data_IF_921122596178
#
_entry.id   IF_921122596178
#
_cell.length_a   1.000
_cell.length_b   1.000
_cell.length_c   1.000
_cell.angle_alpha   90.00
_cell.angle_beta   90.00
_cell.angle_gamma   90.00
#
_symmetry.space_group_name_H-M   'P 1'
#
loop_
_entity.id
_entity.type
_entity.pdbx_description
1 polymer ?
#
# COMPACT_ATOMS: atom_id res chain seq x y z
N UNK A 1 -15.05 -39.24 30.31
CA UNK A 1 -15.63 -37.40 30.15
C UNK A 1 -14.41 -37.30 28.51
N UNK A 2 -14.84 -36.11 28.30
CA UNK A 2 -14.03 -36.30 26.47
C UNK A 2 -13.54 -34.85 26.81
N UNK A 3 -12.14 -35.13 26.86
CA UNK A 3 -11.21 -33.59 26.91
C UNK A 3 -11.51 -32.82 25.46
N UNK A 4 -12.44 -31.97 25.38
CA UNK A 4 -12.79 -30.89 24.71
C UNK A 4 -11.47 -29.87 24.38
N UNK A 5 -10.37 -30.72 23.23
CA UNK A 5 -9.31 -29.68 23.14
C UNK A 5 -9.41 -28.70 22.64
N UNK A 6 -9.16 -27.46 22.80
CA UNK A 6 -9.18 -26.42 22.57
C UNK A 6 -9.81 -26.25 20.75
N UNK A 7 -10.55 -26.53 19.72
CA UNK A 7 -10.05 -25.83 18.52
C UNK A 7 -9.52 -24.52 18.08
N UNK A 8 -8.53 -25.17 17.32
CA UNK A 8 -7.20 -24.24 17.83
C UNK A 8 -7.98 -23.20 16.77
N UNK A 9 -7.49 -21.84 17.27
CA UNK A 9 -8.14 -20.48 17.01
C UNK A 9 -8.12 -20.37 15.56
N UNK A 10 -6.75 -20.95 14.92
CA UNK A 10 -6.20 -20.50 13.64
C UNK A 10 -7.65 -21.53 12.99
N UNK A 11 -7.28 -22.36 12.84
CA UNK A 11 -8.19 -23.20 12.48
C UNK A 11 -9.98 -22.88 12.56
N UNK A 12 -10.07 -22.17 13.06
CA UNK A 12 -11.74 -21.42 12.98
C UNK A 12 -11.41 -20.17 12.41
N UNK A 13 -10.75 -19.50 12.59
CA UNK A 13 -10.29 -18.30 11.82
C UNK A 13 -10.22 -18.25 10.22
N UNK A 14 -9.25 -19.35 9.83
CA UNK A 14 -9.16 -19.98 8.35
C UNK A 14 -10.42 -20.93 8.10
N UNK A 15 -11.31 -21.11 8.52
CA UNK A 15 -12.40 -21.32 8.03
C UNK A 15 -13.53 -20.55 7.97
N UNK A 16 -13.55 -19.57 8.60
CA UNK A 16 -14.55 -18.37 9.22
C UNK A 16 -13.96 -17.74 7.58
N UNK A 17 -12.66 -17.63 7.61
CA UNK A 17 -12.21 -16.90 5.98
C UNK A 17 -12.54 -17.42 4.60
N UNK A 18 -12.79 -18.94 4.55
CA UNK A 18 -13.01 -20.12 3.86
C UNK A 18 -14.53 -19.42 3.66
N UNK A 19 -15.13 -19.81 4.41
CA UNK A 19 -16.52 -19.24 4.32
C UNK A 19 -16.78 -18.16 3.52
N UNK A 20 -16.49 -16.87 3.94
CA UNK A 20 -16.53 -15.22 3.41
C UNK A 20 -16.03 -15.77 1.62
N UNK A 21 -14.78 -16.38 1.60
CA UNK A 21 -14.84 -16.27 0.20
C UNK A 21 -15.31 -17.97 -0.31
N UNK A 22 -15.88 -18.18 0.06
CA UNK A 22 -16.23 -20.06 -0.59
C UNK A 22 -17.40 -19.66 -1.34
N UNK A 23 -18.41 -18.54 -1.26
CA UNK A 23 -19.50 -18.02 -2.04
C UNK A 23 -19.12 -17.85 -3.19
N UNK A 24 -17.71 -17.54 -3.39
CA UNK A 24 -16.94 -16.89 -4.70
C UNK A 24 -16.57 -18.43 -6.03
N UNK A 25 -16.79 -19.15 -5.76
CA UNK A 25 -16.76 -20.63 -5.90
C UNK A 25 -17.52 -21.28 -6.18
N UNK A 26 -18.46 -21.20 -7.43
CA UNK A 26 -20.40 -21.94 -7.82
C UNK A 26 -19.77 -23.48 -7.36
N UNK A 27 -19.19 -24.42 -7.76
CA UNK A 27 -18.70 -25.31 -7.66
C UNK A 27 -18.02 -25.57 -6.71
N UNK A 28 -18.12 -27.19 -6.16
CA UNK A 28 -17.64 -27.23 -4.81
C UNK A 28 -15.88 -28.04 -4.86
N UNK A 29 -15.88 -28.01 -6.59
CA UNK A 29 -14.52 -28.81 -6.62
C UNK A 29 -13.27 -27.82 -6.61
N UNK A 30 -13.33 -26.77 -7.23
CA UNK A 30 -12.71 -25.48 -7.21
C UNK A 30 -12.84 -24.42 -5.54
N UNK A 31 -14.09 -24.76 -5.13
CA UNK A 31 -13.94 -24.21 -3.78
C UNK A 31 -12.91 -24.93 -2.66
N UNK A 32 -12.70 -26.77 -3.04
CA UNK A 32 -12.05 -27.47 -1.78
C UNK A 32 -10.18 -26.79 -2.47
N UNK A 33 -10.32 -26.78 -4.01
CA UNK A 33 -9.00 -26.51 -4.46
C UNK A 33 -8.60 -25.70 -4.22
N UNK A 34 -9.48 -24.48 -3.88
CA UNK A 34 -8.79 -23.27 -3.27
C UNK A 34 -8.34 -23.18 -1.67
N UNK A 35 -8.95 -23.30 -0.58
CA UNK A 35 -8.72 -23.91 0.61
C UNK A 35 -7.45 -24.89 0.53
N UNK A 36 -7.27 -25.89 -0.09
CA UNK A 36 -6.02 -26.44 -0.52
C UNK A 36 -5.08 -25.56 -0.58
N UNK A 37 -4.96 -24.75 -1.45
CA UNK A 37 -4.07 -24.14 -2.20
C UNK A 37 -4.20 -23.05 -1.11
N UNK A 38 -4.59 -22.19 -0.35
CA UNK A 38 -4.36 -21.40 0.79
C UNK A 38 -3.68 -21.94 1.72
N UNK A 39 -4.31 -23.13 1.94
CA UNK A 39 -3.35 -23.69 3.40
C UNK A 39 -2.50 -24.26 3.03
N UNK A 40 -1.81 -24.28 1.93
CA UNK A 40 -0.77 -24.76 1.24
C UNK A 40 0.27 -23.65 1.09
N UNK A 41 -0.08 -21.89 0.83
CA UNK A 41 0.67 -21.04 0.46
C UNK A 41 0.94 -20.91 2.38
N UNK A 42 -0.10 -21.62 3.20
CA UNK A 42 0.00 -21.18 4.53
C UNK A 42 1.13 -22.23 5.39
N UNK A 43 1.59 -23.00 4.42
CA UNK A 43 2.49 -24.34 4.98
C UNK A 43 3.81 -24.38 5.09
N UNK A 44 4.87 -24.79 5.69
CA UNK A 44 5.82 -25.20 5.39
C UNK A 44 6.88 -26.07 4.17
N UNK A 45 6.27 -25.44 3.47
CA UNK A 45 6.87 -26.05 2.27
C UNK A 45 7.80 -25.06 1.37
N UNK A 46 9.17 -25.81 0.77
CA UNK A 46 10.35 -24.78 0.47
C UNK A 46 9.97 -23.30 -0.58
N UNK A 47 8.80 -24.27 -1.49
CA UNK A 47 8.87 -22.75 -2.52
C UNK A 47 7.41 -23.19 -2.62
N UNK A 48 6.62 -22.49 -2.73
CA UNK A 48 5.16 -22.06 -2.78
C UNK A 48 4.73 -22.11 -4.36
N UNK A 49 5.26 -23.40 -5.36
CA UNK A 49 5.03 -23.41 -6.20
C UNK A 49 3.99 -24.35 -6.54
N UNK A 50 3.18 -24.46 -8.18
CA UNK A 50 2.27 -25.20 -8.14
C UNK A 50 2.67 -26.94 -7.47
N UNK A 51 3.67 -27.47 -7.88
CA UNK A 51 3.96 -29.09 -7.47
C UNK A 51 3.95 -29.42 -5.95
N UNK A 52 4.83 -28.38 -5.12
CA UNK A 52 5.14 -28.60 -3.83
C UNK A 52 3.84 -27.83 -2.92
N UNK A 53 2.80 -27.82 -3.55
CA UNK A 53 1.59 -26.82 -2.99
C UNK A 53 0.51 -28.27 -2.99
N UNK A 54 0.64 -29.02 -4.44
CA UNK A 54 -0.32 -30.23 -4.22
C UNK A 54 0.80 -31.00 -3.83
N UNK A 55 1.63 -31.91 -3.51
CA UNK A 55 1.86 -32.25 -2.49
C UNK A 55 2.18 -32.09 -1.32
N UNK A 56 1.60 -31.12 -0.69
CA UNK A 56 1.64 -30.86 0.55
C UNK A 56 0.16 -30.79 0.88
N UNK A 57 -0.76 -31.03 -0.17
CA UNK A 57 -2.36 -30.68 -0.10
C UNK A 57 -2.42 -32.72 -0.62
N UNK A 58 -1.54 -33.63 -0.61
CA UNK A 58 -1.89 -34.74 -0.60
C UNK A 58 -2.61 -35.37 -2.34
N UNK A 59 -2.43 -34.60 -2.57
CA UNK A 59 -2.57 -34.42 -4.49
C UNK A 59 -1.78 -35.43 -5.33
N UNK A 60 -1.58 -36.18 -6.07
CA UNK A 60 -0.92 -36.98 -6.72
C UNK A 60 -0.64 -35.88 -8.13
N UNK A 61 -0.97 -35.05 -8.35
CA UNK A 61 -0.74 -33.82 -9.47
C UNK A 61 -0.43 -32.45 -9.61
N UNK A 62 -0.36 -31.69 -9.42
CA UNK A 62 -0.41 -30.31 -9.47
C UNK A 62 -1.73 -30.09 -10.61
N UNK A 63 -1.63 -30.86 -11.74
CA UNK A 63 -3.30 -30.09 -12.12
C UNK A 63 -4.61 -29.59 -11.41
N UNK A 64 -4.49 -29.64 -10.55
CA UNK A 64 -5.93 -29.26 -10.13
C UNK A 64 -5.78 -28.05 -9.24
N UNK A 65 -4.32 -27.67 -9.08
CA UNK A 65 -4.23 -26.20 -8.62
C UNK A 65 -3.90 -25.55 -10.10
N UNK A 66 -3.49 -26.06 -10.73
CA UNK A 66 -2.99 -24.99 -12.14
C UNK A 66 -4.42 -24.91 -12.92
N UNK A 67 -5.44 -26.01 -12.70
CA UNK A 67 -6.93 -25.57 -13.30
C UNK A 67 -7.30 -24.32 -12.65
N UNK A 68 -7.20 -24.86 -11.28
CA UNK A 68 -7.81 -23.54 -10.00
C UNK A 68 -7.56 -22.00 -10.70
N UNK A 69 -6.05 -21.98 -11.00
CA UNK A 69 -5.60 -20.60 -11.35
C UNK A 69 -5.72 -20.29 -12.73
N UNK A 70 -6.18 -21.28 -13.70
CA UNK A 70 -6.29 -20.65 -14.84
C UNK A 70 -7.49 -21.20 -15.96
N UNK A 71 -8.27 -22.16 -15.38
CA UNK A 71 -9.22 -22.74 -16.27
C UNK A 71 -10.66 -22.52 -15.80
N UNK A 72 -10.40 -22.86 -14.02
CA UNK A 72 -11.74 -22.51 -13.75
C UNK A 72 -12.48 -21.28 -13.16
N UNK A 73 -13.62 -21.68 -13.36
CA UNK A 73 -14.74 -19.72 -13.20
C UNK A 73 -14.89 -19.73 -11.90
N UNK A 74 -14.09 -18.11 -11.75
CA UNK A 74 -14.30 -17.55 -10.75
C UNK A 74 -13.66 -16.37 -10.89
N UNK A 75 -14.05 -15.52 -9.89
CA UNK A 75 -13.63 -14.28 -10.41
C UNK A 75 -12.46 -13.41 -8.92
N UNK A 76 -11.38 -12.87 -9.50
CA UNK A 76 -10.21 -12.59 -8.84
C UNK A 76 -10.61 -11.12 -8.17
N UNK A 77 -11.29 -10.88 -8.86
CA UNK A 77 -11.93 -9.54 -8.19
C UNK A 77 -12.89 -9.46 -6.98
N UNK A 78 -13.67 -10.08 -6.94
CA UNK A 78 -14.87 -10.72 -5.81
C UNK A 78 -14.39 -11.30 -4.67
N UNK A 79 -13.20 -12.08 -4.85
CA UNK A 79 -12.40 -12.14 -3.54
C UNK A 79 -11.52 -10.92 -2.88
N UNK A 80 -10.92 -10.06 -3.98
CA UNK A 80 -10.16 -9.09 -3.71
C UNK A 80 -11.38 -8.18 -2.44
N UNK A 81 -12.52 -8.36 -3.17
CA UNK A 81 -13.56 -7.40 -2.24
C UNK A 81 -13.93 -8.62 -0.92
N UNK A 82 -13.91 -9.51 -0.94
CA UNK A 82 -14.09 -10.07 0.58
C UNK A 82 -12.66 -10.12 1.41
N UNK A 83 -11.69 -9.97 0.47
CA UNK A 83 -10.69 -10.02 1.47
C UNK A 83 -10.32 -8.31 2.06
N UNK A 84 -11.18 -7.39 1.37
CA UNK A 84 -10.87 -5.95 1.78
C UNK A 84 -12.16 -5.97 3.00
N UNK A 85 -13.41 -6.77 3.02
CA UNK A 85 -14.45 -6.95 4.31
C UNK A 85 -13.59 -7.46 5.30
N UNK A 86 -12.41 -8.45 4.84
CA UNK A 86 -11.90 -9.45 6.10
C UNK A 86 -11.32 -8.38 6.87
N UNK A 87 -10.18 -7.95 5.90
CA UNK A 87 -9.14 -6.86 6.56
C UNK A 87 -9.94 -5.87 7.45
N UNK A 88 -10.98 -4.87 6.93
CA UNK A 88 -12.00 -4.07 7.60
C UNK A 88 -12.47 -4.62 8.53
N UNK A 89 -12.75 -6.18 9.24
CA UNK A 89 -13.34 -6.42 10.12
C UNK A 89 -12.35 -6.74 11.03
N UNK A 90 -11.23 -7.40 10.82
CA UNK A 90 -10.21 -7.72 11.71
C UNK A 90 -9.12 -6.63 12.13
N UNK A 91 -8.56 -5.89 11.23
CA UNK A 91 -7.58 -4.74 11.59
C UNK A 91 -8.53 -3.32 11.31
N UNK A 92 -9.24 -2.88 10.97
CA UNK A 92 -10.29 -1.77 11.03
C UNK A 92 -10.44 -1.35 12.09
N UNK A 93 -9.81 0.28 11.96
CA UNK A 93 -9.81 1.15 13.41
C UNK A 93 -9.62 2.56 12.51
N UNK A 94 -9.88 3.77 13.53
CA UNK A 94 -9.97 4.70 12.95
C UNK A 94 -9.05 5.53 12.80
N UNK A 95 -7.38 5.24 12.61
CA UNK A 95 -6.48 5.64 12.20
C UNK A 95 -5.84 4.87 11.03
N UNK A 96 -6.88 4.85 9.87
CA UNK A 96 -6.90 3.59 8.66
C UNK A 96 -5.91 4.73 8.14
N UNK A 97 -5.05 4.36 7.44
CA UNK A 97 -4.01 4.67 6.31
C UNK A 97 -4.09 3.55 4.90
N UNK A 98 -4.04 4.09 4.04
CA UNK A 98 -4.19 3.50 2.68
C UNK A 98 -3.28 3.92 1.89
N UNK A 99 -1.79 2.77 2.00
CA UNK A 99 -0.76 3.12 0.93
C UNK A 99 -0.51 2.50 -0.07
N UNK A 100 -0.04 3.15 -1.11
CA UNK A 100 0.31 2.47 -2.69
C UNK A 100 1.99 2.92 -2.90
N UNK A 101 1.97 1.80 -3.44
CA UNK A 101 3.45 1.22 -3.67
C UNK A 101 3.61 0.27 -4.98
N UNK A 102 4.52 -0.06 -5.55
CA UNK A 102 4.98 -1.11 -7.00
C UNK A 102 6.10 -1.90 -6.39
N UNK A 103 5.94 -3.34 -6.84
CA UNK A 103 6.69 -4.25 -6.57
C UNK A 103 7.02 -5.24 -7.55
N UNK A 104 8.24 -5.28 -7.90
CA UNK A 104 9.00 -6.59 -9.00
C UNK A 104 9.03 -7.63 -9.09
N UNK A 105 8.39 -8.41 -9.65
CA UNK A 105 8.65 -10.11 -9.93
C UNK A 105 9.34 -10.29 -10.82
N UNK A 106 11.13 -11.04 -10.69
CA UNK A 106 11.61 -11.03 -11.18
C UNK A 106 11.25 -12.35 -12.39
N UNK A 107 11.12 -12.11 -13.73
CA UNK A 107 10.91 -13.64 -14.75
C UNK A 107 12.26 -13.44 -15.73
N UNK A 108 11.87 -15.26 -16.57
CA UNK A 108 12.70 -15.69 -17.17
C UNK A 108 11.65 -15.74 -18.54
N UNK A 109 12.08 -15.62 -19.91
CA UNK A 109 11.50 -15.33 -20.42
C UNK A 109 10.63 -14.10 -21.28
N UNK A 110 9.74 -14.02 -22.22
CA UNK A 110 8.75 -12.91 -22.31
C UNK A 110 7.54 -13.34 -23.01
N UNK A 111 6.84 -14.04 -22.62
CA UNK A 111 5.63 -15.08 -22.73
C UNK A 111 4.61 -14.47 -21.69
N UNK A 112 5.37 -14.30 -20.19
CA UNK A 112 4.59 -13.36 -19.26
C UNK A 112 3.89 -12.76 -19.11
N UNK A 113 2.54 -12.51 -19.20
CA UNK A 113 1.62 -11.28 -19.12
C UNK A 113 2.26 -9.84 -18.30
N UNK A 114 2.76 -9.03 -19.07
CA UNK A 114 3.36 -7.56 -18.80
C UNK A 114 4.42 -7.73 -18.43
N UNK A 115 5.74 -8.83 -18.69
CA UNK A 115 6.82 -9.09 -18.21
C UNK A 115 7.75 -8.35 -19.61
N UNK A 116 8.24 -7.56 -19.25
CA UNK A 116 9.51 -6.76 -19.95
C UNK A 116 10.77 -6.80 -19.19
N UNK A 117 11.94 -5.97 -19.79
CA UNK A 117 13.24 -5.28 -19.08
C UNK A 117 12.67 -3.54 -18.32
N UNK A 118 12.11 -3.43 -17.27
CA UNK A 118 12.36 -2.74 -16.71
C UNK A 118 12.72 -2.00 -15.51
N UNK A 119 12.67 -1.18 -14.96
CA UNK A 119 13.53 -0.80 -13.71
C UNK A 119 12.88 -1.70 -12.40
N UNK A 120 13.48 -1.98 -11.48
CA UNK A 120 12.69 -3.35 -10.59
C UNK A 120 13.55 -2.87 -9.23
N UNK A 121 11.98 -1.90 -8.45
CA UNK A 121 12.27 -1.85 -6.90
C UNK A 121 13.58 -2.26 -6.14
N UNK A 122 12.51 -3.82 -6.62
CA UNK A 122 13.38 -5.05 -5.47
C UNK A 122 14.44 -5.25 -6.37
N UNK A 123 14.74 -5.42 -7.32
CA UNK A 123 15.97 -5.94 -7.71
C UNK A 123 17.52 -4.74 -7.64
N UNK A 124 17.09 -3.48 -7.52
CA UNK A 124 17.45 -2.38 -7.65
C UNK A 124 18.31 -1.70 -8.93
N UNK A 125 17.77 -2.51 -10.12
CA UNK A 125 18.46 -2.78 -11.43
C UNK A 125 16.87 -3.05 -12.15
N UNK A 126 17.24 -2.59 -13.37
CA UNK A 126 16.89 -3.00 -14.62
C UNK A 126 16.93 -5.01 -14.97
N UNK A 127 15.70 -5.02 -14.71
CA UNK A 127 15.71 -6.69 -15.24
C UNK A 127 14.14 -6.82 -15.45
N UNK A 128 14.22 -8.06 -16.70
CA UNK A 128 13.31 -8.66 -16.77
C UNK A 128 12.58 -9.13 -15.77
N UNK A 129 11.31 -8.07 -15.80
CA UNK A 129 10.31 -8.39 -14.59
C UNK A 129 9.10 -8.21 -14.75
N UNK A 130 7.70 -8.59 -14.27
CA UNK A 130 6.25 -7.75 -14.02
C UNK A 130 6.34 -7.16 -13.03
N UNK A 131 5.72 -5.59 -12.96
CA UNK A 131 5.70 -5.19 -12.29
C UNK A 131 3.69 -4.88 -11.62
N UNK A 132 3.86 -5.04 -10.50
CA UNK A 132 2.55 -5.27 -9.45
C UNK A 132 2.58 -3.96 -8.78
N UNK A 133 1.06 -2.81 -8.94
CA UNK A 133 1.43 -2.22 -7.69
C UNK A 133 0.13 -2.37 -7.23
N UNK A 134 -0.01 -2.27 -5.58
CA UNK A 134 -0.56 -2.93 -4.82
C UNK A 134 -0.74 -1.73 -3.65
N UNK A 135 -1.95 -1.91 -2.85
CA UNK A 135 -2.33 -0.65 -1.68
C UNK A 135 -2.45 -2.25 -0.72
N UNK A 136 -2.18 -1.67 0.07
CA UNK A 136 -1.89 -1.72 1.93
C UNK A 136 -2.79 -0.81 2.64
N UNK A 137 -3.54 -1.45 3.21
CA UNK A 137 -4.14 -1.01 4.28
C UNK A 137 -3.45 -1.05 6.12
N UNK A 138 -3.53 0.00 7.05
CA UNK A 138 -2.50 -0.55 7.56
C UNK A 138 -3.13 0.90 8.85
N UNK A 139 -3.19 0.03 10.07
CA UNK A 139 -4.15 0.92 11.51
C UNK A 139 -3.02 0.53 12.60
N UNK A 140 -3.35 0.97 13.86
CA UNK A 140 -2.12 0.52 14.99
C UNK A 140 -2.58 -1.04 15.51
N UNK A 141 -3.30 -1.66 14.58
CA UNK A 141 -4.04 -3.20 15.03
C UNK A 141 -3.19 -3.98 13.80
N UNK A 142 -2.85 -3.80 13.07
CA UNK A 142 -1.79 -4.39 11.99
C UNK A 142 -1.87 -3.84 10.41
N UNK A 143 -1.31 -4.83 10.10
CA UNK A 143 -1.51 -4.18 7.82
C UNK A 143 -1.77 -5.22 7.09
N UNK A 144 -2.10 -4.94 6.52
CA UNK A 144 -2.45 -6.03 5.08
C UNK A 144 -2.46 -5.68 3.91
N UNK A 145 -1.93 -6.02 2.67
CA UNK A 145 -2.41 -6.21 1.02
C UNK A 145 -4.04 -6.29 1.24
N UNK A 146 -4.35 -5.40 0.54
CA UNK A 146 -5.92 -5.40 -0.20
C UNK A 146 -6.29 -4.75 -1.40
N UNK A 147 -5.12 -4.27 -2.21
CA UNK A 147 -5.87 -4.57 -3.69
C UNK A 147 -4.52 -4.45 -4.47
N UNK A 148 -4.53 -5.06 -5.83
CA UNK A 148 -3.36 -5.36 -6.75
C UNK A 148 -4.22 -4.79 -8.28
N UNK A 149 -3.24 -4.48 -8.82
CA UNK A 149 -3.47 -4.20 -10.14
C UNK A 149 -2.11 -4.18 -11.18
N UNK A 150 -1.92 -5.24 -12.65
CA UNK A 150 -0.72 -5.39 -13.20
C UNK A 150 -0.28 -4.57 -13.73
N UNK A 151 0.72 -3.65 -14.39
CA UNK A 151 1.30 -3.07 -14.55
C UNK A 151 1.71 -3.61 -15.78
N UNK A 152 0.85 -3.21 -17.11
CA UNK A 152 0.93 -3.28 -18.50
C UNK A 152 1.85 -2.20 -19.29
N UNK A 153 3.02 -2.64 -19.94
CA UNK A 153 3.62 -2.00 -20.67
C UNK A 153 3.20 -1.31 -21.99
N UNK A 154 3.28 -0.47 -22.46
CA UNK A 154 3.02 -0.14 -24.20
C UNK A 154 3.33 -1.15 -25.21
N UNK A 155 4.66 -1.81 -24.68
CA UNK A 155 4.78 -2.88 -25.63
C UNK A 155 4.48 -4.11 -25.65
N UNK A 156 3.07 -4.12 -24.66
CA UNK A 156 2.20 -5.25 -24.35
C UNK A 156 0.73 -4.95 -25.04
N UNK A 157 0.91 -3.69 -24.25
CA UNK A 157 -0.67 -3.25 -24.76
C UNK A 157 -1.15 -2.73 -26.31
N UNK A 158 -0.06 -2.83 -27.11
CA UNK A 158 0.09 -1.88 -28.54
C UNK A 158 0.29 -3.36 -29.26
N UNK A 159 0.25 -4.56 -28.70
CA UNK A 159 0.58 -5.98 -29.31
C UNK A 159 -0.43 -6.96 -28.99
N UNK A 160 -1.96 -6.98 -29.68
CA UNK A 160 -2.54 -7.44 -29.99
C UNK A 160 -2.55 -8.91 -29.61
N UNK A 161 -1.80 -9.50 -30.35
CA UNK A 161 -1.60 -10.96 -30.67
C UNK A 161 -0.70 -11.01 -29.76
N UNK A 162 0.10 -10.69 -29.01
CA UNK A 162 0.74 -11.10 -27.90
C UNK A 162 -0.18 -10.72 -26.45
N UNK A 163 -1.15 -9.77 -26.64
CA UNK A 163 -2.00 -9.95 -25.44
C UNK A 163 -2.68 -11.21 -25.67
N UNK A 164 -3.16 -11.22 -26.69
CA UNK A 164 -4.15 -12.46 -26.46
C UNK A 164 -3.67 -14.26 -26.46
N UNK A 165 -2.35 -13.77 -26.61
CA UNK A 165 -1.40 -15.52 -26.24
C UNK A 165 -1.33 -15.61 -24.66
N UNK A 166 -1.48 -14.65 -24.29
CA UNK A 166 -1.14 -14.32 -22.70
C UNK A 166 -2.46 -14.13 -21.71
N UNK A 167 -3.51 -14.14 -22.67
CA UNK A 167 -5.12 -14.21 -22.14
C UNK A 167 -5.28 -12.50 -21.33
N UNK A 168 -4.56 -11.51 -22.13
CA UNK A 168 -5.07 -10.14 -21.96
C UNK A 168 -6.39 -9.82 -22.04
N UNK A 169 -7.20 -9.63 -21.64
CA UNK A 169 -8.40 -8.69 -22.01
C UNK A 169 -8.40 -7.69 -23.37
N UNK A 170 -9.53 -7.91 -24.32
CA UNK A 170 -9.24 -7.15 -25.53
C UNK A 170 -9.86 -5.33 -25.12
N UNK A 171 -10.34 -5.60 -23.59
CA UNK A 171 -10.27 -4.22 -23.54
C UNK A 171 -9.53 -3.50 -22.41
N UNK A 172 -8.55 -4.15 -22.33
CA UNK A 172 -7.15 -4.02 -21.84
C UNK A 172 -6.40 -3.12 -22.23
N UNK A 173 -6.63 -1.68 -21.97
CA UNK A 173 -5.86 -0.15 -22.35
C UNK A 173 -4.43 -0.48 -21.54
N UNK A 174 -3.13 0.46 -22.37
CA UNK A 174 -2.53 1.04 -21.61
C UNK A 174 -2.89 2.02 -20.22
N UNK A 175 -2.56 1.82 -19.36
CA UNK A 175 -2.52 2.61 -17.84
C UNK A 175 -1.45 3.11 -17.55
N UNK A 176 -1.04 4.31 -16.83
CA UNK A 176 0.05 4.50 -16.06
C UNK A 176 -0.47 3.80 -14.39
N UNK A 177 0.98 3.68 -13.98
CA UNK A 177 0.99 2.75 -12.76
C UNK A 177 0.14 3.80 -11.56
N UNK A 178 -0.25 5.49 -12.32
CA UNK A 178 -1.00 6.42 -11.36
C UNK A 178 -2.27 6.31 -11.37
N UNK A 179 -2.57 5.52 -12.54
CA UNK A 179 -3.88 5.75 -13.49
C UNK A 179 -4.27 4.36 -12.15
N UNK A 180 -3.70 3.28 -12.55
CA UNK A 180 -3.92 1.89 -11.74
C UNK A 180 -4.29 2.20 -10.03
N UNK A 181 -3.40 3.16 -9.80
CA UNK A 181 -3.36 3.58 -8.35
C UNK A 181 -4.66 4.56 -7.93
N UNK A 182 -4.75 5.28 -8.80
CA UNK A 182 -6.38 5.90 -8.68
C UNK A 182 -7.53 5.19 -8.73
N UNK A 183 -7.77 3.64 -9.60
CA UNK A 183 -8.62 2.99 -9.44
C UNK A 183 -8.45 1.91 -8.29
N UNK A 184 -7.68 1.67 -7.63
CA UNK A 184 -7.29 0.98 -6.65
C UNK A 184 -7.97 1.80 -5.13
N UNK A 185 -7.33 2.93 -5.01
CA UNK A 185 -7.84 4.15 -4.04
C UNK A 185 -9.16 4.05 -4.26
N UNK A 186 -9.91 4.08 -5.79
CA UNK A 186 -11.55 4.50 -5.52
C UNK A 186 -11.98 3.37 -4.96
N UNK A 187 -11.71 2.03 -5.36
CA UNK A 187 -12.65 0.56 -5.08
C UNK A 187 -12.15 0.68 -3.56
N UNK A 188 -11.27 0.80 -3.06
CA UNK A 188 -10.83 0.78 -1.60
C UNK A 188 -11.92 1.55 -0.60
N UNK A 189 -11.92 3.10 -1.12
CA UNK A 189 -12.83 4.21 -0.67
C UNK A 189 -14.24 3.93 -0.70
N UNK A 190 -14.68 3.18 -1.62
CA UNK A 190 -15.57 2.29 -1.60
C UNK A 190 -15.83 1.33 -1.23
N UNK A 191 -15.04 0.79 -0.25
CA UNK A 191 -15.09 -0.30 0.35
C UNK A 191 -15.24 -0.65 1.99
N UNK A 192 -14.98 -1.24 2.87
CA UNK A 192 -15.92 -1.17 3.96
C UNK A 192 -14.79 -0.49 5.22
N UNK A 193 -13.41 -1.08 4.02
CA UNK A 193 -12.02 -0.45 4.76
C UNK A 193 -11.92 1.75 5.53
N UNK A 194 -12.00 1.67 6.57
CA UNK A 194 -12.23 3.02 7.45
C UNK A 194 -10.37 3.57 7.39
N UNK A 195 -10.35 4.46 6.45
CA UNK A 195 -9.46 5.82 6.09
C UNK A 195 -9.68 7.02 5.39
N UNK A 196 -8.81 7.37 6.47
CA UNK A 196 -9.22 8.88 5.95
C UNK A 196 -7.67 9.40 5.27
N UNK A 197 -6.75 8.83 5.49
CA UNK A 197 -5.08 9.44 4.85
C UNK A 197 -4.63 7.91 3.96
N UNK A 198 -4.08 8.55 2.86
CA UNK A 198 -3.49 8.21 1.73
C UNK A 198 -1.81 8.99 1.94
N UNK A 199 -0.72 7.74 1.75
CA UNK A 199 0.57 8.01 1.70
C UNK A 199 1.05 6.90 0.72
N UNK A 200 1.99 7.75 -0.58
CA UNK A 200 2.71 6.75 -1.94
C UNK A 200 4.26 7.71 -1.90
N UNK A 201 4.38 6.53 -2.51
CA UNK A 201 6.16 7.31 -2.72
C UNK A 201 6.24 8.52 -3.91
N UNK A 202 7.21 8.78 -4.30
CA UNK A 202 7.60 9.96 -5.27
C UNK A 202 7.45 10.01 -6.26
N UNK A 203 7.27 8.53 -6.82
CA UNK A 203 6.50 8.31 -8.55
C UNK A 203 5.32 8.59 -8.39
N UNK A 204 4.46 8.40 -7.33
CA UNK A 204 2.60 8.98 -7.35
C UNK A 204 2.76 10.12 -7.12
N UNK A 205 3.31 10.31 -5.78
CA UNK A 205 3.33 11.65 -4.91
C UNK A 205 4.38 12.82 -5.66
N UNK A 206 4.33 13.20 -6.95
CA UNK A 206 5.03 14.00 -7.76
C UNK A 206 4.00 14.34 -8.81
N UNK A 207 2.79 13.50 -9.20
CA UNK A 207 1.68 14.07 -10.20
C UNK A 207 0.81 14.85 -9.35
N UNK A 208 0.65 15.86 -9.83
CA UNK A 208 -0.76 16.87 -9.41
C UNK A 208 -1.85 16.36 -9.22
N UNK A 209 -1.98 15.72 -10.64
CA UNK A 209 -3.70 14.85 -11.15
C UNK A 209 -3.73 13.61 -9.62
N UNK A 210 -2.57 12.97 -9.43
CA UNK A 210 -2.76 12.34 -8.20
C UNK A 210 -3.10 12.91 -7.08
N UNK A 211 -2.70 13.85 -6.55
CA UNK A 211 -2.80 14.37 -5.32
C UNK A 211 -3.98 15.62 -5.55
N UNK A 212 -4.68 16.33 -6.41
CA UNK A 212 -5.79 16.35 -6.41
C UNK A 212 -6.66 15.94 -6.68
N UNK A 213 -6.73 14.44 -7.41
CA UNK A 213 -7.82 13.44 -7.22
C UNK A 213 -8.03 12.86 -5.94
N UNK A 214 -6.74 12.70 -4.83
CA UNK A 214 -7.04 12.45 -3.64
C UNK A 214 -7.97 13.81 -2.71
N UNK A 215 -7.60 14.86 -3.02
CA UNK A 215 -8.21 15.81 -2.58
C UNK A 215 -9.24 16.47 -2.67
N UNK A 216 -9.48 16.46 -3.98
CA UNK A 216 -11.20 17.05 -5.05
C UNK A 216 -11.79 15.72 -4.94
N UNK A 217 -11.61 15.10 -5.50
CA UNK A 217 -12.80 14.07 -5.49
C UNK A 217 -13.25 13.23 -4.79
N UNK A 218 -11.76 12.66 -3.82
CA UNK A 218 -12.17 11.49 -2.96
C UNK A 218 -12.54 12.30 -0.79
N UNK A 219 -11.79 13.87 -1.43
CA UNK A 219 -11.70 14.63 0.27
C UNK A 219 -11.18 13.68 0.91
N UNK A 220 -9.98 13.07 0.67
CA UNK A 220 -8.67 12.61 1.61
C UNK A 220 -7.76 13.68 1.81
N UNK A 221 -7.13 12.89 2.63
CA UNK A 221 -5.73 13.43 3.28
C UNK A 221 -4.86 12.52 2.55
N UNK A 222 -4.01 13.34 2.73
CA UNK A 222 -2.62 12.66 2.18
C UNK A 222 -1.05 13.41 2.92
N UNK A 223 0.04 12.55 2.88
CA UNK A 223 1.32 12.69 2.85
C UNK A 223 1.88 12.07 1.64
N UNK A 224 2.42 12.37 0.73
CA UNK A 224 3.59 11.78 -0.47
C UNK A 224 4.44 12.46 -0.30
N UNK A 225 5.50 11.19 -1.11
CA UNK A 225 7.01 11.67 -0.93
C UNK A 225 7.09 12.61 -1.98
N UNK A 226 7.67 13.17 -2.70
CA UNK A 226 8.27 14.02 -3.83
C UNK A 226 9.77 14.31 -4.19
N UNK A 227 10.18 13.60 -5.09
CA UNK A 227 11.77 14.31 -5.26
C UNK A 227 11.75 15.92 -5.08
N UNK A 228 13.35 16.12 -4.85
CA UNK A 228 13.63 16.81 -4.27
C UNK A 228 13.74 18.40 -4.78
N UNK A 229 13.57 17.84 -6.47
CA UNK A 229 13.17 18.54 -7.93
C UNK A 229 11.68 19.25 -7.45
N UNK A 230 10.81 18.41 -6.94
CA UNK A 230 9.40 19.00 -7.04
C UNK A 230 9.16 20.84 -6.45
N UNK A 231 8.78 21.60 -7.60
CA UNK A 231 8.15 22.79 -7.51
C UNK A 231 7.07 22.82 -6.64
N UNK A 232 7.26 24.11 -5.89
CA UNK A 232 6.30 24.25 -4.61
C UNK A 232 6.10 25.93 -5.10
N UNK A 233 4.92 27.16 -5.93
CA UNK A 233 4.83 28.13 -6.44
C UNK A 233 6.34 28.57 -6.33
N UNK A 234 6.77 27.62 -8.14
CA UNK A 234 8.00 28.40 -8.52
C UNK A 234 9.41 27.54 -8.29
N UNK A 235 10.04 27.49 -7.25
CA UNK A 235 11.18 27.24 -6.48
C UNK A 235 10.82 25.95 -6.19
N UNK A 236 12.24 24.80 -6.12
CA UNK A 236 11.99 23.66 -5.86
C UNK A 236 12.11 23.26 -4.11
N UNK A 237 11.17 22.51 -4.08
CA UNK A 237 11.22 21.94 -2.21
C UNK A 237 12.40 22.35 -1.60
N UNK A 238 13.61 21.85 -2.02
CA UNK A 238 15.07 21.66 -1.83
C UNK A 238 15.47 22.86 -1.11
N UNK A 239 14.90 23.69 -1.94
CA UNK A 239 15.83 25.12 -2.12
C UNK A 239 14.56 26.29 -1.04
N UNK A 240 13.59 25.93 -0.82
CA UNK A 240 12.89 26.05 -0.30
C UNK A 240 13.17 25.93 1.31
N UNK A 241 13.22 25.00 1.58
CA UNK A 241 13.46 24.55 2.63
C UNK A 241 15.00 24.78 3.44
N UNK A 242 16.03 24.89 2.24
CA UNK A 242 16.86 25.10 2.57
C UNK A 242 17.34 27.14 3.04
N UNK A 243 16.58 27.52 1.93
CA UNK A 243 16.67 29.25 2.71
C UNK A 243 15.98 29.52 3.79
N UNK A 244 14.45 29.02 3.82
CA UNK A 244 13.79 29.67 4.54
C UNK A 244 13.29 28.58 5.62
N UNK A 245 13.53 27.37 5.81
CA UNK A 245 13.73 26.64 7.16
C UNK A 245 14.34 27.11 8.63
N UNK A 246 14.01 27.72 9.34
CA UNK A 246 14.92 28.28 10.81
C UNK A 246 15.48 27.21 11.43
N UNK A 247 16.52 27.08 12.23
CA UNK A 247 16.72 25.97 12.74
C UNK A 247 15.84 25.35 13.96
N UNK A 248 14.70 26.35 13.89
CA UNK A 248 13.69 25.70 15.64
C UNK A 248 12.67 25.30 14.69
N UNK A 249 12.59 25.20 13.23
CA UNK A 249 11.50 24.84 12.69
C UNK A 249 11.89 23.13 12.36
N UNK A 250 13.16 23.02 13.09
CA UNK A 250 13.67 21.05 13.14
C UNK A 250 13.10 20.58 14.30
N UNK A 251 12.03 20.06 14.61
CA UNK A 251 11.95 18.97 15.41
C UNK A 251 11.84 17.54 15.47
N UNK A 252 12.59 17.13 16.15
CA UNK A 252 12.74 15.40 16.31
C UNK A 252 11.19 15.05 16.75
N UNK A 253 11.07 14.01 15.64
CA UNK A 253 9.78 13.42 15.76
C UNK A 253 9.83 11.78 15.05
N UNK A 254 9.15 10.95 15.71
CA UNK A 254 8.79 9.52 15.48
C UNK A 254 7.55 9.40 14.23
N UNK A 255 8.34 8.62 13.34
CA UNK A 255 7.61 8.20 11.75
C UNK A 255 7.32 6.93 12.39
N UNK A 256 7.13 6.58 13.54
CA UNK A 256 6.14 5.19 14.10
C UNK A 256 7.14 4.16 14.54
N UNK A 257 6.95 2.83 15.28
CA UNK A 257 7.96 1.78 15.08
C UNK A 257 8.07 1.24 14.32
N UNK A 258 9.68 0.94 14.61
CA UNK A 258 10.39 -0.30 13.95
C UNK A 258 11.16 -0.87 14.44
N UNK A 259 12.01 -1.72 14.04
CA UNK A 259 12.07 -3.46 14.61
C UNK A 259 13.28 -2.97 15.61
N UNK A 260 14.09 -1.91 15.73
CA UNK A 260 15.19 -1.24 17.02
C UNK A 260 14.35 -0.21 17.49
N UNK A 261 13.13 -0.30 17.89
CA UNK A 261 12.13 0.93 18.54
C UNK A 261 11.52 1.77 17.73
N UNK A 262 11.37 3.06 18.03
CA UNK A 262 10.98 4.42 17.46
C UNK A 262 11.74 4.87 16.42
N UNK A 263 10.91 5.31 14.99
CA UNK A 263 11.98 5.55 13.78
C UNK A 263 12.02 7.04 14.29
N UNK A 264 13.17 7.82 15.07
CA UNK A 264 13.52 9.28 15.03
C UNK A 264 13.84 9.90 13.88
N UNK A 265 13.33 10.82 13.48
CA UNK A 265 13.76 11.91 12.64
C UNK A 265 13.61 13.23 12.89
N UNK A 266 14.39 14.06 11.94
CA UNK A 266 14.46 15.55 11.99
C UNK A 266 13.06 16.21 11.60
N UNK A 267 12.05 16.88 11.70
CA UNK A 267 10.93 16.95 10.90
C UNK A 267 10.77 18.63 10.81
N UNK A 268 10.89 19.23 9.31
CA UNK A 268 10.38 20.49 9.54
C UNK A 268 9.05 20.74 8.44
N UNK A 269 8.34 21.73 9.10
CA UNK A 269 7.13 21.60 7.88
C UNK A 269 6.35 23.08 7.94
N UNK A 270 6.60 23.19 6.86
CA UNK A 270 5.54 24.70 6.41
C UNK A 270 4.13 24.76 5.55
N UNK A 271 3.34 25.42 6.28
CA UNK A 271 1.91 25.96 5.49
C UNK A 271 2.23 26.70 4.09
N UNK A 272 1.56 25.68 3.31
CA UNK A 272 1.50 26.36 1.97
C UNK A 272 0.22 27.21 1.92
N UNK A 273 -0.06 28.38 1.01
CA UNK A 273 -0.95 29.36 1.23
C UNK A 273 -2.22 28.33 0.02
N UNK A 274 -3.24 29.39 0.82
CA UNK A 274 -4.53 28.84 0.63
C UNK A 274 -4.58 28.63 -1.45
N UNK A 275 -5.47 28.18 -1.49
CA UNK A 275 -5.75 27.56 -2.60
C UNK A 275 -7.42 27.85 -3.33
N UNK A 276 -7.40 29.85 -3.33
CA UNK A 276 -8.74 30.34 -3.26
C UNK A 276 -10.02 29.74 -4.11
N UNK A 277 -9.64 29.29 -5.25
CA UNK A 277 -10.22 28.46 -6.37
C UNK A 277 -10.99 26.85 -5.69
N UNK A 278 -9.90 26.74 -4.75
CA UNK A 278 -10.37 25.66 -3.86
C UNK A 278 -10.97 24.76 -2.51
N UNK A 279 -10.64 26.42 -1.94
CA UNK A 279 -10.74 26.36 -0.45
C UNK A 279 -11.76 27.22 -0.14
N UNK A 280 -12.43 27.90 -1.40
CA UNK A 280 -13.60 29.01 -0.77
C UNK A 280 -12.61 29.75 0.07
N UNK A 281 -14.01 30.79 0.94
CA UNK A 281 -13.82 31.99 1.62
C UNK A 281 -13.02 30.91 3.06
N UNK A 282 -13.36 29.50 3.44
CA UNK A 282 -13.57 29.07 4.65
C UNK A 282 -12.69 27.78 4.27
N UNK A 283 -10.98 27.96 4.41
CA UNK A 283 -10.66 26.03 4.13
C UNK A 283 -10.98 25.59 5.24
N UNK A 284 -11.38 24.23 4.15
CA UNK A 284 -11.43 22.95 5.43
C UNK A 284 -10.12 22.52 5.50
N UNK A 285 -9.25 22.52 5.01
CA UNK A 285 -8.29 21.64 4.98
C UNK A 285 -6.62 22.90 5.20
N UNK A 286 -5.60 22.01 5.54
CA UNK A 286 -4.04 22.89 5.11
C UNK A 286 -3.51 22.06 4.56
N UNK A 287 -2.44 22.76 3.63
CA UNK A 287 -1.48 21.91 2.70
C UNK A 287 -0.20 22.07 3.05
N UNK A 288 0.52 21.68 3.02
CA UNK A 288 2.01 21.56 3.42
C UNK A 288 2.80 21.78 2.96
N UNK A 289 4.24 21.57 3.26
CA UNK A 289 5.24 21.23 2.53
C UNK A 289 6.46 20.73 3.65
N UNK A 290 6.62 19.29 3.36
CA UNK A 290 7.38 18.78 4.80
C UNK A 290 9.05 18.47 4.25
N UNK A 291 9.76 18.51 5.14
CA UNK A 291 11.10 17.57 4.90
C UNK A 291 11.36 16.80 6.60
N UNK A 292 11.93 15.68 5.66
CA UNK A 292 12.86 14.28 6.94
C UNK A 292 13.81 14.40 6.98
N UNK A 293 15.02 14.98 7.64
CA UNK A 293 16.18 14.32 7.69
C UNK A 293 16.72 13.47 8.73
N UNK A 294 17.47 12.87 8.04
CA UNK A 294 18.39 11.76 8.67
C UNK A 294 19.36 12.30 10.27
N UNK A 295 19.01 12.20 11.01
CA UNK A 295 19.64 11.95 12.43
C UNK A 295 21.15 11.56 12.40
N UNK A 296 21.33 10.61 11.16
CA UNK A 296 22.69 10.11 11.48
C UNK A 296 23.42 11.01 9.92
N UNK A 297 22.42 11.28 9.40
CA UNK A 297 23.70 12.06 8.09
C UNK A 297 22.22 13.01 7.71
N UNK A 298 22.40 14.62 8.01
CA UNK A 298 21.50 15.28 8.22
C UNK A 298 21.44 15.93 6.51
N UNK A 299 22.15 15.32 5.81
CA UNK A 299 22.55 15.68 4.24
C UNK A 299 21.72 14.84 3.79
N UNK A 300 20.60 13.51 3.91
CA UNK A 300 19.37 12.81 3.87
C UNK A 300 18.50 13.59 4.05
N UNK A 301 17.96 14.22 3.15
CA UNK A 301 16.54 14.98 3.63
C UNK A 301 16.12 14.31 2.20
N UNK A 302 14.28 13.57 2.41
CA UNK A 302 12.91 13.20 2.16
C UNK A 302 12.28 13.90 2.16
N UNK A 303 11.81 14.75 0.99
CA UNK A 303 10.45 16.03 0.99
C UNK A 303 9.58 15.46 0.73
N UNK A 304 8.20 15.54 1.10
CA UNK A 304 7.05 15.41 0.96
C UNK A 304 6.28 16.90 0.82
N UNK A 305 4.67 16.39 0.38
CA UNK A 305 3.30 17.14 -0.20
C UNK A 305 2.74 16.38 0.74
N UNK A 306 1.56 17.22 1.69
CA UNK A 306 0.57 16.99 2.37
C UNK A 306 -0.70 17.95 1.99
N UNK A 307 -1.57 17.43 2.58
CA UNK A 307 -3.05 17.92 2.64
C UNK A 307 -3.84 17.41 3.79
N UNK A 308 -4.51 17.95 4.66
CA UNK A 308 -4.71 17.49 6.04
C UNK A 308 -5.60 18.47 6.48
N UNK A 309 -6.07 18.08 7.89
CA UNK A 309 -7.34 18.96 8.52
C UNK A 309 -6.57 20.00 9.34
N UNK A 310 -7.81 20.60 9.04
CA UNK A 310 -7.24 22.00 9.92
C UNK A 310 -6.57 22.00 11.21
N UNK A 311 -6.86 21.05 12.34
CA UNK A 311 -6.04 20.49 13.36
C UNK A 311 -4.77 19.57 13.44
N UNK A 312 -4.31 19.07 11.97
CA UNK A 312 -3.35 18.29 12.28
C UNK A 312 -1.82 19.09 12.41
N UNK A 313 -1.20 18.26 12.91
CA UNK A 313 -0.06 18.54 13.55
C UNK A 313 0.77 18.00 13.06
N UNK A 314 2.28 18.57 12.97
CA UNK A 314 3.42 18.04 12.17
C UNK A 314 4.05 16.46 12.54
N UNK A 315 3.72 16.38 14.14
CA UNK A 315 3.71 14.82 14.63
C UNK A 315 2.81 13.62 13.98
N UNK A 316 1.35 14.62 13.39
CA UNK A 316 0.26 13.43 12.69
C UNK A 316 1.28 12.97 11.36
N UNK A 317 1.45 14.39 10.70
CA UNK A 317 1.97 14.28 9.41
C UNK A 317 3.20 13.33 9.31
N UNK A 318 4.08 13.57 10.23
CA UNK A 318 5.71 12.68 10.28
C UNK A 318 5.03 11.06 10.37
N UNK A 319 3.98 11.04 11.64
CA UNK A 319 3.11 9.46 11.84
C UNK A 319 2.52 8.74 10.19
N UNK A 320 2.20 9.78 9.25
CA UNK A 320 0.87 9.41 8.27
C UNK A 320 2.54 9.18 6.94
N UNK A 321 3.16 10.24 7.19
CA UNK A 321 4.70 9.95 6.25
C UNK A 321 5.58 8.70 6.72
N UNK A 322 5.49 8.23 7.55
CA UNK A 322 6.40 7.18 8.13
C UNK A 322 5.20 5.51 8.25
N UNK A 323 3.68 5.72 7.70
CA UNK A 323 3.20 4.77 7.45
C UNK A 323 3.44 3.82 6.20
N UNK A 324 4.46 4.57 5.42
CA UNK A 324 4.54 4.24 3.88
C UNK A 324 5.49 2.85 3.94
N UNK A 325 6.55 2.60 5.13
CA UNK A 325 6.72 1.44 4.82
C UNK A 325 6.48 0.43 5.68
N UNK A 326 5.06 0.12 6.09
CA UNK A 326 4.03 -1.01 6.40
C UNK A 326 3.97 -1.50 5.30
N UNK A 327 3.91 -1.08 3.78
CA UNK A 327 3.77 -1.74 2.41
C UNK A 327 4.80 -2.49 2.17
N UNK A 328 6.09 -1.78 2.11
CA UNK A 328 7.46 -3.30 2.47
C UNK A 328 7.73 -4.10 3.43
N UNK A 329 6.64 -4.07 4.54
CA UNK A 329 6.64 -4.87 5.84
C UNK A 329 5.55 -6.05 5.61
N UNK A 330 4.53 -5.88 4.00
CA UNK A 330 3.69 -6.66 3.91
C UNK A 330 3.93 -7.51 2.54
N UNK A 331 4.93 -6.37 1.80
CA UNK A 331 6.13 -7.18 0.48
C UNK A 331 7.20 -8.20 1.03
N UNK A 332 7.20 -7.76 2.09
CA UNK A 332 8.54 -8.85 2.42
C UNK A 332 7.69 -10.08 3.45
N UNK A 333 6.80 -10.21 4.29
CA UNK A 333 5.89 -10.85 4.74
C UNK A 333 5.15 -11.47 3.86
N UNK A 334 4.71 -11.14 3.13
CA UNK A 334 3.81 -11.97 1.95
C UNK A 334 4.46 -12.81 0.54
N UNK A 335 5.77 -12.23 0.40
CA UNK A 335 6.50 -12.96 -0.47
C UNK A 335 7.06 -14.13 0.71
N UNK A 336 7.86 -13.80 1.76
CA UNK A 336 8.52 -15.20 2.57
C UNK A 336 7.33 -16.22 2.86
N UNK A 337 6.33 -15.70 3.55
CA UNK A 337 5.41 -16.50 4.39
C UNK A 337 4.39 -17.16 3.16
N UNK A 338 3.96 -16.26 2.29
CA UNK A 338 2.73 -16.55 1.61
C UNK A 338 3.46 -16.54 0.15
N UNK A 339 4.22 -16.97 -0.27
CA UNK A 339 4.68 -17.28 -2.11
C UNK A 339 4.57 -16.20 -2.90
N UNK A 340 3.96 -15.04 -2.66
CA UNK A 340 3.45 -13.97 -3.70
C UNK A 340 4.54 -13.54 -4.59
N UNK A 341 5.84 -14.13 -4.70
CA UNK A 341 6.61 -14.22 -5.88
C UNK A 341 6.96 -15.78 -6.39
N UNK A 342 6.79 -16.33 -5.87
CA UNK A 342 7.20 -17.73 -6.24
C UNK A 342 6.73 -18.55 -7.46
N UNK A 343 5.38 -17.68 -7.88
CA UNK A 343 4.30 -18.57 -8.76
C UNK A 343 4.80 -18.89 -9.97
N UNK A 344 4.47 -19.57 -10.82
CA UNK A 344 4.83 -20.28 -12.58
C UNK A 344 3.54 -19.70 -13.20
N UNK A 345 2.33 -19.06 -12.94
CA UNK A 345 1.68 -18.74 -13.78
C UNK A 345 2.32 -17.73 -14.70
N UNK A 346 1.59 -17.75 -15.78
CA UNK A 346 2.49 -16.79 -16.93
C UNK A 346 1.47 -15.86 -17.64
N UNK A 347 0.23 -16.42 -17.45
CA UNK A 347 -1.24 -15.64 -17.76
C UNK A 347 -1.95 -14.71 -16.88
N UNK A 348 -2.43 -13.47 -17.92
CA UNK A 348 -2.85 -12.60 -17.02
C UNK A 348 -4.18 -12.76 -15.73
N UNK A 349 -5.03 -13.85 -16.25
CA UNK A 349 -5.76 -13.97 -15.46
C UNK A 349 -5.38 -14.85 -14.31
N UNK A 350 -4.43 -16.13 -14.50
CA UNK A 350 -3.85 -16.59 -13.59
C UNK A 350 -2.67 -15.71 -12.27
N UNK A 351 -2.31 -14.53 -12.98
CA UNK A 351 -1.29 -13.67 -12.04
C UNK A 351 -2.41 -13.32 -10.99
N UNK A 352 -3.38 -12.64 -11.82
CA UNK A 352 -4.46 -12.00 -10.56
C UNK A 352 -4.89 -13.04 -9.71
N UNK A 353 -5.20 -14.38 -9.65
CA UNK A 353 -5.61 -15.24 -9.13
C UNK A 353 -4.65 -15.48 -8.06
N UNK A 354 -3.18 -16.09 -8.33
CA UNK A 354 -2.19 -16.34 -7.71
C UNK A 354 -2.35 -15.42 -6.19
N UNK A 355 -1.92 -13.75 -6.97
CA UNK A 355 -1.62 -12.88 -6.22
C UNK A 355 -2.54 -12.51 -4.87
N UNK A 356 -4.17 -12.62 -5.47
CA UNK A 356 -5.05 -12.33 -4.63
C UNK A 356 -5.32 -13.56 -3.32
N UNK A 357 -5.10 -14.70 -3.94
CA UNK A 357 -4.76 -15.88 -2.98
C UNK A 357 -3.44 -15.19 -2.03
N UNK A 358 -2.59 -15.28 -2.55
CA UNK A 358 -1.17 -14.66 -1.63
C UNK A 358 -1.37 -13.89 -0.40
N UNK A 359 -2.49 -12.51 -1.20
CA UNK A 359 -2.77 -11.63 -0.06
C UNK A 359 -4.08 -11.96 0.89
N UNK A 360 -4.72 -12.83 0.41
CA UNK A 360 -5.53 -13.91 1.36
C UNK A 360 -4.97 -14.72 2.63
N UNK A 361 -3.96 -15.36 2.11
CA UNK A 361 -3.20 -15.82 3.47
C UNK A 361 -2.40 -14.77 4.32
N UNK A 362 -2.03 -14.17 3.56
CA UNK A 362 -1.01 -13.05 4.03
C UNK A 362 -2.03 -12.08 5.41
N UNK A 363 -3.29 -11.30 4.30
CA UNK A 363 -4.23 -11.51 5.34
C UNK A 363 -4.63 -12.17 6.87
N UNK A 364 -4.70 -12.86 6.35
CA UNK A 364 -4.95 -13.94 7.67
C UNK A 364 -3.84 -13.85 8.80
N UNK A 365 -3.06 -14.17 8.41
CA UNK A 365 -1.42 -14.01 9.44
C UNK A 365 -1.29 -12.97 9.85
N UNK A 366 -1.82 -11.29 8.95
CA UNK A 366 -1.92 -10.49 9.87
C UNK A 366 -3.04 -9.84 10.83
N UNK A 367 -4.14 -10.80 10.56
CA UNK A 367 -5.44 -11.13 12.07
C UNK A 367 -4.36 -11.68 12.83
N UNK A 368 -4.26 -13.23 12.55
CA UNK A 368 -3.80 -13.91 13.59
C UNK A 368 -2.85 -12.77 14.80
N UNK A 369 -1.83 -12.08 14.40
CA UNK A 369 -1.11 -11.46 14.58
C UNK A 369 -1.57 -10.34 15.52
N UNK A 370 -2.38 -9.88 14.68
CA UNK A 370 -3.38 -8.63 15.98
C UNK A 370 -3.94 -9.39 16.89
N UNK A 371 -4.79 -10.20 16.84
CA UNK A 371 -5.36 -11.23 17.84
C UNK A 371 -4.62 -11.69 19.23
N UNK A 372 -3.51 -12.01 19.02
CA UNK A 372 -2.65 -12.74 19.82
C UNK A 372 -1.79 -11.53 20.84
N UNK A 373 -1.86 -9.93 19.80
CA UNK A 373 -0.85 -9.20 20.52
C UNK A 373 -2.68 -8.46 21.40
N UNK A 374 -3.95 -8.35 21.05
CA UNK A 374 -4.82 -8.59 21.96
C UNK A 374 -5.16 -8.92 22.94
N UNK A 375 -4.67 -10.28 22.98
CA UNK A 375 -4.65 -11.53 24.07
C UNK A 375 -3.41 -11.59 24.74
N UNK A 376 -2.51 -10.54 24.41
CA UNK A 376 -1.00 -10.76 25.08
C UNK A 376 -1.06 -9.74 25.74
N UNK A 377 -1.64 -8.49 25.78
CA UNK A 377 -2.05 -7.23 26.89
C UNK A 377 -3.41 -7.61 27.72
N UNK A 378 -2.24 -7.92 29.07
CA UNK A 378 -3.50 -7.61 30.05
C UNK A 378 -3.79 -6.28 30.02
N UNK A 379 -5.19 -6.34 30.31
CA UNK A 379 -6.17 -5.39 30.01
C UNK A 379 -6.33 -4.34 30.90
N UNK A 380 -5.19 -3.36 30.27
CA UNK A 380 -4.75 -2.01 30.51
C UNK A 380 -5.96 -1.05 29.32
N UNK A 381 -6.78 -0.98 30.20
CA UNK A 381 -7.75 0.02 29.97
C UNK A 381 -6.89 1.26 30.58
N UNK A 382 -5.81 1.84 28.91
CA UNK A 382 -5.57 3.00 29.10
C UNK A 382 -6.74 3.77 28.99
N UNK A 383 -7.16 5.43 29.74
CA UNK A 383 -7.96 5.67 29.68
C UNK A 383 -7.96 6.28 28.25
N UNK A 384 -9.33 6.32 27.38
CA UNK A 384 -8.99 7.05 26.13
C UNK A 384 -9.31 8.31 26.58
N UNK A 385 -8.20 8.97 26.76
CA UNK A 385 -8.32 10.65 27.15
C UNK A 385 -7.19 11.37 26.12
N UNK A 386 -6.81 11.24 25.07
CA UNK A 386 -6.11 11.70 24.35
C UNK A 386 -6.20 13.28 24.19
N UNK A 387 -6.66 14.05 25.14
CA UNK A 387 -6.34 15.05 25.07
C UNK A 387 -4.85 15.40 25.43
N UNK A 388 -4.21 16.13 24.18
CA UNK A 388 -2.90 16.53 24.12
C UNK A 388 -2.78 17.77 24.71
N UNK A 389 -2.93 18.05 25.94
CA UNK A 389 -2.34 19.22 26.74
C UNK A 389 -0.75 19.25 26.90
N UNK A 390 -0.04 19.35 25.48
CA UNK A 390 1.38 19.99 25.18
C UNK A 390 0.92 21.57 24.86
N UNK A 391 1.40 22.48 25.25
CA UNK A 391 1.58 23.80 24.86
C UNK A 391 1.80 23.97 23.29
N UNK A 392 0.97 24.80 22.53
CA UNK A 392 1.07 24.94 21.46
C UNK A 392 2.85 25.57 21.27
N UNK A 393 3.62 25.22 21.52
CA UNK A 393 5.04 25.87 20.71
C UNK A 393 4.62 26.08 19.27
N UNK A 394 4.07 26.86 18.61
CA UNK A 394 3.78 27.12 17.36
C UNK A 394 5.16 27.57 16.26
N UNK A 395 5.84 27.04 15.77
CA UNK A 395 6.73 27.46 14.87
C UNK A 395 6.18 26.54 13.55
N UNK A 396 5.29 26.24 12.87
CA UNK A 396 4.76 25.87 11.46
C UNK A 396 4.65 27.00 11.14
N UNK A 397 5.66 27.10 9.76
CA UNK A 397 5.95 28.72 9.04
C UNK A 397 4.95 28.51 7.67
N UNK A 398 4.62 29.71 7.88
CA UNK A 398 3.68 30.28 6.60
C UNK A 398 4.82 30.34 5.54
N UNK A 399 4.65 30.20 4.51
CA UNK A 399 5.63 30.24 3.18
C UNK A 399 4.73 31.73 3.03
N UNK A 400 5.27 32.82 2.82
CA UNK A 400 5.28 34.19 2.06
C UNK A 400 4.97 34.33 0.73
N UNK A 401 3.99 34.25 -0.06
CA UNK A 401 3.60 34.12 -1.36
C UNK A 401 4.47 35.40 -2.21
N UNK A 402 5.64 36.38 -1.37
CA UNK A 402 6.00 37.77 -2.26
C UNK A 402 7.37 38.00 -2.06
N UNK A 403 8.19 36.99 -2.91
CA UNK A 403 9.53 37.33 -3.14
C UNK A 403 10.46 36.78 -4.73
N UNK A 404 9.12 37.27 -5.39
CA UNK A 404 9.74 37.10 -7.02
C UNK A 404 10.69 38.52 -6.63
N UNK A 405 11.80 38.06 -7.20
CA UNK A 405 13.10 39.39 -7.66
C UNK A 405 12.52 39.82 -8.58
N UNK A 406 12.18 41.48 -8.53
CA UNK A 406 11.54 42.05 -9.82
C UNK A 406 13.22 41.92 -11.33
N UNK A 407 12.93 41.46 -12.28
CA UNK A 407 13.94 41.86 -13.12
C UNK A 407 14.33 43.01 -13.08
N UNK A 408 15.71 42.72 -12.64
CA UNK A 408 16.74 44.38 -13.07
C UNK A 408 16.68 44.54 -14.42
N UNK A 409 15.88 45.78 -14.77
CA UNK A 409 16.32 46.06 -16.02
C UNK A 409 17.28 47.26 -15.88
N UNK A 410 18.60 47.13 -16.95
CA UNK A 410 19.58 48.15 -16.63
C UNK A 410 19.89 48.66 -18.05
N UNK A 411 20.58 49.75 -18.56
CA UNK A 411 20.07 51.10 -19.67
C UNK A 411 19.92 50.59 -20.70
#
# INVERSE_FOLDING_TARGET
MLNDAPVNVWDRELEELFLRTGSRFTRIEPRRRMRDYVRGLLAPVGRKNGWQLAEWAGHATPDGLQYLLSRSRWNADSVRDDLQQYVADQLGHDDGVLIVDDTGFIKKGTTSAGVQRQYSGTAGRTENCQIGVFAAYATSRGHALVDRDLYLPRSWTDDRNRCQAAHIPDDRTFATKNALARDMIRRAHASPLRFHWVTADAAYGQDSRFRRFLEDDLKLHYVVAVPKSQQVHGPRIEDRIRREAPPEAWQRLSAGSGAKGERCYDWAGALLPVVEERDGDKPTRRRWMLARRSITDPEDIAYFLASAPLDATLADLARIAGCRWKIEECFQSAKNECGLDEYEVRRYTGWYRHITLAMLAHAFLAAIAAQERERGDPATTRPISWTSHRPRSAVSWQLNPRTTPHATTTP
#
